data_IF_264949501613
#
_entry.id   IF_264949501613
#
_cell.length_a   1.000
_cell.length_b   1.000
_cell.length_c   1.000
_cell.angle_alpha   90.00
_cell.angle_beta   90.00
_cell.angle_gamma   90.00
#
_symmetry.space_group_name_H-M   'P 1'
#
loop_
_entity.id
_entity.type
_entity.pdbx_description
1 polymer ?
#
# COMPACT_ATOMS: atom_id res chain seq x y z
N UNK A 1 13.29 -6.47 11.66
CA UNK A 1 12.22 -6.24 10.95
C UNK A 1 11.02 -6.68 11.28
N UNK A 2 9.87 -6.27 11.30
CA UNK A 2 8.54 -7.13 11.27
C UNK A 2 7.90 -6.45 10.71
N UNK A 3 7.34 -7.67 9.88
CA UNK A 3 6.41 -7.86 8.53
C UNK A 3 4.69 -7.54 9.51
N UNK A 4 3.81 -6.54 8.61
CA UNK A 4 2.23 -6.53 9.54
C UNK A 4 1.90 -7.21 8.34
N UNK A 5 0.75 -7.90 8.47
CA UNK A 5 0.01 -7.98 7.02
C UNK A 5 -1.44 -7.68 7.18
N UNK A 6 -1.99 -6.65 6.80
CA UNK A 6 -3.52 -6.79 7.30
C UNK A 6 -4.28 -6.56 6.23
N UNK A 7 -5.41 -6.80 6.66
CA UNK A 7 -6.72 -8.16 5.73
C UNK A 7 -7.93 -7.35 6.02
N UNK A 8 -8.62 -6.76 5.99
CA UNK A 8 -10.16 -6.57 6.48
C UNK A 8 -10.67 -7.66 5.83
N UNK A 9 -10.64 -7.89 4.83
CA UNK A 9 -11.77 -9.03 4.02
C UNK A 9 -10.35 -10.62 5.00
N UNK A 10 -11.82 -11.13 5.33
CA UNK A 10 -11.61 -12.55 6.25
C UNK A 10 -11.52 -13.68 6.05
N UNK A 11 -11.82 -13.64 4.85
CA UNK A 11 -10.99 -14.85 3.70
C UNK A 11 -10.08 -14.41 3.21
N UNK A 12 -9.19 -13.64 3.70
CA UNK A 12 -7.48 -12.97 2.96
C UNK A 12 -6.61 -13.29 4.28
N UNK A 13 -7.63 -12.81 5.24
CA UNK A 13 -7.02 -13.09 6.62
C UNK A 13 -6.79 -14.57 6.72
N UNK A 14 -7.22 -15.24 6.57
CA UNK A 14 -7.78 -16.89 7.33
C UNK A 14 -7.27 -17.57 6.33
N UNK A 15 -6.69 -16.58 5.04
CA UNK A 15 -5.52 -17.87 3.65
C UNK A 15 -3.85 -17.21 4.39
N UNK A 16 -3.70 -15.79 5.18
CA UNK A 16 -2.76 -15.64 5.80
C UNK A 16 -2.57 -16.52 6.70
N UNK A 17 -3.02 -16.70 7.57
CA UNK A 17 -2.75 -16.76 9.15
C UNK A 17 -2.98 -18.62 8.48
N UNK A 18 -3.26 -19.36 7.29
CA UNK A 18 -2.83 -20.64 6.93
C UNK A 18 -1.77 -20.77 6.72
N UNK A 19 -1.16 -19.99 5.49
CA UNK A 19 0.14 -19.76 4.61
C UNK A 19 0.82 -19.47 5.46
N UNK A 20 0.89 -18.14 6.59
CA UNK A 20 2.32 -17.49 6.62
C UNK A 20 2.36 -17.83 8.34
N UNK A 21 1.54 -18.22 9.43
CA UNK A 21 1.51 -18.38 10.15
C UNK A 21 3.28 -18.48 11.16
N UNK A 22 3.64 -19.59 10.59
CA UNK A 22 5.15 -20.49 10.77
C UNK A 22 5.86 -18.98 10.55
N UNK A 23 5.82 -17.98 9.90
CA UNK A 23 7.19 -17.08 9.61
C UNK A 23 7.29 -16.27 10.94
N UNK A 24 9.15 -16.61 11.44
CA UNK A 24 9.38 -15.37 12.62
C UNK A 24 8.90 -13.98 11.91
N UNK A 25 8.78 -13.21 13.01
CA UNK A 25 8.61 -11.84 12.62
C UNK A 25 7.13 -11.32 12.02
N UNK A 26 6.28 -12.07 11.66
CA UNK A 26 4.87 -11.61 11.19
C UNK A 26 4.17 -11.22 12.03
N UNK A 27 3.13 -10.35 12.03
CA UNK A 27 1.55 -10.11 12.45
C UNK A 27 0.84 -10.09 11.61
N UNK A 28 -0.72 -10.54 11.63
CA UNK A 28 -1.37 -10.64 10.85
C UNK A 28 -2.85 -9.54 11.25
N UNK A 29 -3.41 -9.02 11.14
CA UNK A 29 -4.07 -8.29 11.64
C UNK A 29 -5.18 -8.76 10.24
N UNK A 30 -6.82 -8.96 11.27
CA UNK A 30 -8.03 -8.27 10.53
C UNK A 30 -8.66 -7.69 10.46
N UNK A 31 -8.11 -6.17 10.21
CA UNK A 31 -8.45 -4.86 10.21
C UNK A 31 -8.16 -3.79 9.23
N UNK A 32 -7.96 -2.76 9.22
CA UNK A 32 -7.59 -1.88 8.09
C UNK A 32 -6.29 -0.97 8.91
N UNK A 33 -5.18 -1.29 7.76
CA UNK A 33 -4.33 -0.04 7.77
C UNK A 33 -4.03 1.13 9.52
N UNK A 34 -5.35 1.80 9.01
CA UNK A 34 -5.34 2.87 9.93
C UNK A 34 -5.63 2.18 11.13
N UNK A 35 -5.57 1.36 11.36
CA UNK A 35 -6.34 0.83 13.12
C UNK A 35 -4.94 0.61 13.31
N UNK A 36 -3.67 0.27 12.90
CA UNK A 36 -2.32 -0.26 13.09
C UNK A 36 -1.90 0.47 14.02
N UNK A 37 -1.46 0.45 15.26
CA UNK A 37 -1.06 1.68 16.23
C UNK A 37 0.26 2.10 16.13
N UNK A 38 1.77 1.17 15.28
CA UNK A 38 2.42 2.06 14.77
C UNK A 38 3.14 1.35 13.52
N UNK A 39 3.57 1.99 12.32
CA UNK A 39 4.04 1.34 11.37
C UNK A 39 5.25 2.07 10.59
N UNK A 40 6.76 1.92 10.36
CA UNK A 40 7.28 2.71 10.00
C UNK A 40 7.64 2.91 8.48
N UNK A 41 6.45 1.99 7.86
CA UNK A 41 6.84 1.71 5.80
C UNK A 41 5.87 1.02 6.05
N UNK A 42 4.60 1.58 4.66
CA UNK A 42 3.60 0.93 4.30
C UNK A 42 3.81 0.78 2.40
N UNK A 43 2.78 -0.57 2.43
CA UNK A 43 3.42 -1.17 0.71
C UNK A 43 1.60 -0.76 0.20
N UNK A 44 2.22 0.26 -0.73
CA UNK A 44 1.07 0.39 -1.69
C UNK A 44 1.15 -1.25 -3.08
N UNK A 45 0.10 -1.22 -3.20
CA UNK A 45 -0.32 -1.85 -3.98
C UNK A 45 -0.15 -1.48 -5.72
N UNK A 46 0.06 -0.85 -5.64
CA UNK A 46 0.15 0.67 -6.72
C UNK A 46 0.26 0.20 -8.48
N UNK A 47 0.39 1.53 -9.34
CA UNK A 47 0.25 1.25 -11.04
C UNK A 47 1.49 2.03 -10.98
N UNK A 48 2.24 1.60 -12.35
CA UNK A 48 3.53 2.08 -12.83
C UNK A 48 3.62 3.69 -13.16
N UNK A 49 2.36 4.27 -13.12
CA UNK A 49 2.15 5.84 -13.35
C UNK A 49 2.06 6.14 -11.70
N UNK A 50 1.97 5.66 -10.94
CA UNK A 50 1.63 6.49 -9.58
C UNK A 50 0.55 6.75 -9.25
N UNK A 51 -0.16 6.66 -10.22
CA UNK A 51 -1.95 7.00 -9.70
C UNK A 51 -2.18 6.29 -8.12
N UNK A 52 -2.89 6.72 -7.52
CA UNK A 52 -3.76 6.58 -6.53
C UNK A 52 -5.01 6.59 -5.62
N UNK A 53 -5.39 6.81 -6.99
CA UNK A 53 -7.51 6.35 -7.19
C UNK A 53 -8.19 5.60 -6.94
N UNK A 54 -7.35 4.52 -6.69
CA UNK A 54 -8.46 3.21 -6.45
C UNK A 54 -8.12 2.41 -5.14
N UNK A 55 -8.90 1.10 -4.48
CA UNK A 55 -8.32 0.18 -3.91
C UNK A 55 -7.83 0.74 -2.85
N UNK A 56 -6.73 0.39 -2.19
CA UNK A 56 -5.87 0.51 -1.11
C UNK A 56 -5.32 1.61 -1.17
N UNK A 57 -5.04 1.90 -2.40
CA UNK A 57 -4.13 3.24 -2.57
C UNK A 57 -4.67 4.53 -2.73
N UNK A 58 -6.07 4.63 -2.86
CA UNK A 58 -7.23 5.10 -2.61
C UNK A 58 -7.54 6.00 -0.84
N UNK A 59 -6.73 4.53 -0.05
CA UNK A 59 -7.36 4.86 1.36
C UNK A 59 -6.38 5.03 1.89
N UNK A 60 -4.79 4.97 1.06
CA UNK A 60 -3.67 5.51 1.76
C UNK A 60 -3.37 6.78 1.11
N UNK A 61 -3.54 7.35 0.37
CA UNK A 61 -3.88 9.06 -0.27
C UNK A 61 -4.95 9.68 0.84
N UNK A 62 -6.25 9.38 1.03
CA UNK A 62 -7.25 9.51 2.00
C UNK A 62 -6.99 9.74 3.29
N UNK A 63 -5.83 9.00 3.61
CA UNK A 63 -5.24 8.82 5.51
C UNK A 63 -4.17 9.90 5.62
N UNK A 64 -3.53 9.68 4.62
CA UNK A 64 -1.95 10.84 4.26
C UNK A 64 -2.23 12.32 3.99
N UNK A 65 -3.03 12.06 2.87
CA UNK A 65 -2.99 13.50 1.91
C UNK A 65 -2.61 13.30 0.85
N UNK A 66 -3.70 14.43 -0.15
CA UNK A 66 -3.30 14.18 -1.50
C UNK A 66 -1.79 14.65 -2.48
N UNK A 67 -1.44 15.02 -1.77
CA UNK A 67 0.13 15.77 -1.66
C UNK A 67 1.02 14.53 -1.75
N UNK A 68 0.82 13.08 -1.59
CA UNK A 68 1.70 12.04 -1.74
C UNK A 68 1.54 11.41 -2.91
N UNK A 69 0.22 11.05 -3.52
CA UNK A 69 0.16 10.78 -4.94
C UNK A 69 1.54 11.60 -5.89
N UNK A 70 0.94 12.80 -5.91
CA UNK A 70 1.85 14.03 -6.66
C UNK A 70 3.65 13.58 -6.26
N UNK A 71 3.87 13.54 -4.68
CA UNK A 71 5.57 13.16 -4.15
C UNK A 71 5.93 11.82 -4.60
N UNK A 72 4.97 10.56 -5.29
CA UNK A 72 5.05 9.52 -5.82
C UNK A 72 5.23 9.37 -7.56
N UNK A 73 4.34 10.36 -8.12
CA UNK A 73 4.45 10.38 -9.42
C UNK A 73 5.86 11.18 -10.06
N UNK A 74 5.95 12.57 -8.96
CA UNK A 74 7.19 13.09 -9.22
C UNK A 74 8.82 11.93 -9.03
N UNK A 75 8.55 11.21 -8.01
CA UNK A 75 9.63 10.63 -8.39
C UNK A 75 10.06 9.04 -9.17
N UNK A 76 8.85 8.86 -9.79
CA UNK A 76 8.67 7.98 -10.43
C UNK A 76 9.08 9.11 -11.69
N UNK A 77 8.82 10.13 -12.50
CA UNK A 77 9.23 10.64 -13.25
C UNK A 77 10.67 10.81 -13.66
N UNK A 78 11.57 11.13 -12.18
CA UNK A 78 12.81 11.87 -12.05
C UNK A 78 13.47 10.17 -12.01
N UNK A 79 13.49 9.40 -11.21
CA UNK A 79 14.06 8.58 -10.86
C UNK A 79 14.08 7.22 -12.48
N UNK A 80 13.39 7.01 -13.21
CA UNK A 80 12.49 6.09 -13.97
C UNK A 80 12.42 6.27 -15.16
N UNK A 81 12.27 7.24 -16.06
CA UNK A 81 11.92 8.15 -16.88
C UNK A 81 10.33 8.13 -17.36
N UNK A 82 9.98 7.44 -16.37
CA UNK A 82 8.18 7.18 -16.12
C UNK A 82 7.62 8.21 -17.36
N UNK A 83 6.51 7.60 -17.91
CA UNK A 83 5.38 7.91 -18.36
C UNK A 83 4.39 9.29 -17.82
N UNK A 84 4.30 9.76 -18.46
CA UNK A 84 3.82 11.15 -17.60
C UNK A 84 2.13 10.83 -18.00
N UNK A 85 1.34 10.79 -17.14
CA UNK A 85 0.00 10.33 -17.68
C UNK A 85 -0.66 11.81 -18.80
N UNK A 86 -0.79 12.52 -18.43
CA UNK A 86 -0.87 14.08 -19.19
C UNK A 86 -0.08 13.65 -20.51
N UNK A 87 0.49 12.25 -21.15
CA UNK A 87 0.63 12.20 -22.53
C UNK A 87 0.25 11.46 -23.28
N UNK A 88 -0.88 10.86 -22.78
CA UNK A 88 -1.58 9.65 -22.97
C UNK A 88 -3.24 10.25 -23.66
N UNK A 89 -3.62 11.25 -23.20
CA UNK A 89 -4.43 12.25 -22.87
C UNK A 89 -4.72 13.10 -24.18
#
# INVERSE_FOLDING_TARGET
>A
MKLILVAPNKLLYDAFQEHFHYLPNLEIINNYFETVPEYDCLVSPGNSFGLMDGGMDAAIVKYFGDFLMTSVQQKILDEYLGAEYNKIV
#
